data_IF_594373153652
#
_entry.id   IF_594373153652
#
_cell.length_a   1.000
_cell.length_b   1.000
_cell.length_c   1.000
_cell.angle_alpha   90.00
_cell.angle_beta   90.00
_cell.angle_gamma   90.00
#
_symmetry.space_group_name_H-M   'P 1'
#
loop_
_entity.id
_entity.type
_entity.pdbx_description
1 polymer ?
#
# COMPACT_ATOMS: atom_id res chain seq x y z
N UNK A 1 1.61 25.44 24.11
CA UNK A 1 0.38 23.99 23.62
C UNK A 1 -0.40 24.13 22.72
N UNK A 2 -1.52 25.12 22.61
CA UNK A 2 -2.44 25.77 21.53
C UNK A 2 -1.36 25.79 20.38
N UNK A 3 -0.57 26.68 20.34
CA UNK A 3 0.46 26.78 19.60
C UNK A 3 1.04 25.59 18.73
N UNK A 4 1.65 25.02 19.45
CA UNK A 4 2.22 23.77 18.46
C UNK A 4 0.92 22.91 17.92
N UNK A 5 -0.47 22.52 19.02
CA UNK A 5 -1.36 21.62 18.14
C UNK A 5 -1.65 22.39 16.65
N UNK A 6 -1.88 23.71 16.82
CA UNK A 6 -2.19 24.58 15.84
C UNK A 6 -0.96 24.44 14.54
N UNK A 7 0.15 24.31 14.61
CA UNK A 7 0.56 24.19 13.37
C UNK A 7 0.85 22.33 13.17
N UNK A 8 0.30 21.47 13.33
CA UNK A 8 -0.21 20.55 13.00
C UNK A 8 -1.41 20.14 12.72
N UNK A 9 -2.39 21.10 12.67
CA UNK A 9 -3.48 21.10 12.00
C UNK A 9 -3.64 21.26 10.76
N UNK A 10 -2.64 21.09 9.89
CA UNK A 10 -2.54 21.53 8.57
C UNK A 10 -2.27 20.38 7.87
N UNK A 11 -1.50 19.06 8.64
CA UNK A 11 -1.06 18.03 7.99
C UNK A 11 -2.26 17.13 8.22
N UNK A 12 -3.05 17.45 9.30
CA UNK A 12 -4.37 16.20 9.72
C UNK A 12 -5.04 16.36 8.43
N UNK A 13 -5.66 17.74 8.17
CA UNK A 13 -6.60 18.43 7.05
C UNK A 13 -6.03 17.94 6.23
N UNK A 14 -4.51 18.08 5.50
CA UNK A 14 -4.10 17.60 4.20
C UNK A 14 -4.05 15.94 4.25
N UNK A 15 -3.98 15.37 4.89
CA UNK A 15 -4.13 14.05 5.31
C UNK A 15 -5.47 13.19 4.96
N UNK A 16 -6.35 14.09 5.47
CA UNK A 16 -8.22 13.96 5.27
C UNK A 16 -8.59 14.33 4.38
N UNK A 17 -8.02 15.00 3.72
CA UNK A 17 -8.30 15.53 1.81
C UNK A 17 -7.27 14.60 1.32
N UNK A 18 -6.39 13.94 1.47
CA UNK A 18 -5.34 13.31 0.69
C UNK A 18 -6.39 11.88 0.46
N UNK A 19 -6.62 11.31 1.64
CA UNK A 19 -7.31 9.70 1.80
C UNK A 19 -8.93 10.56 1.51
N UNK A 20 -9.48 11.44 1.23
CA UNK A 20 -10.95 11.29 0.55
C UNK A 20 -11.07 11.70 -0.70
N UNK A 21 -9.77 12.01 -0.83
CA UNK A 21 -9.74 12.29 -2.54
C UNK A 21 -9.51 11.20 -3.28
N UNK A 22 -8.72 10.26 -2.49
CA UNK A 22 -8.43 8.40 -2.83
C UNK A 22 -9.72 8.04 -2.79
N UNK A 23 -10.73 7.95 -1.95
CA UNK A 23 -11.69 7.46 -1.96
C UNK A 23 -12.75 7.28 -2.70
N UNK A 24 -12.77 8.94 -3.19
CA UNK A 24 -13.85 9.41 -4.27
C UNK A 24 -13.46 9.11 -5.26
N UNK A 25 -11.98 8.73 -6.02
CA UNK A 25 -11.36 8.47 -7.08
C UNK A 25 -11.99 7.05 -7.14
N UNK A 26 -11.67 5.93 -5.96
CA UNK A 26 -12.37 4.55 -5.89
C UNK A 26 -13.23 4.47 -6.04
N UNK A 27 -14.14 5.24 -5.67
CA UNK A 27 -15.72 5.51 -5.74
C UNK A 27 -16.30 5.69 -6.74
N UNK A 28 -15.74 6.61 -7.83
CA UNK A 28 -15.94 6.95 -9.20
C UNK A 28 -15.92 5.81 -9.90
N UNK A 29 -14.42 5.25 -9.62
CA UNK A 29 -14.33 3.72 -10.74
C UNK A 29 -15.28 2.96 -10.40
N UNK A 30 -15.56 2.73 -9.17
CA UNK A 30 -16.68 1.64 -9.13
C UNK A 30 -17.84 2.16 -9.68
N UNK A 31 -18.56 3.11 -9.51
CA UNK A 31 -19.57 3.47 -10.26
C UNK A 31 -19.42 3.99 -11.32
N UNK A 32 -18.55 4.45 -12.30
CA UNK A 32 -18.78 5.08 -13.28
C UNK A 32 -18.20 4.00 -14.67
N UNK A 33 -17.46 2.81 -13.79
CA UNK A 33 -16.62 1.53 -14.82
C UNK A 33 -17.34 0.81 -15.43
N UNK A 34 -17.86 0.19 -16.52
CA UNK A 34 -18.83 -0.75 -17.38
C UNK A 34 -18.16 -2.30 -16.94
N UNK A 35 -19.14 -2.33 -15.79
CA UNK A 35 -18.81 -4.22 -15.66
C UNK A 35 -19.06 -5.34 -16.52
N UNK A 36 -18.85 -5.67 -16.90
CA UNK A 36 -19.00 -6.87 -17.91
C UNK A 36 -17.90 -8.46 -17.45
N UNK A 37 -17.94 -8.63 -16.29
CA UNK A 37 -17.07 -9.91 -15.95
C UNK A 37 -17.89 -11.33 -16.05
N UNK A 38 -16.66 -12.19 -16.66
CA UNK A 38 -16.99 -13.31 -17.67
C UNK A 38 -15.68 -13.72 -16.83
N UNK A 39 -15.56 -15.34 -16.88
CA UNK A 39 -14.61 -16.34 -16.57
C UNK A 39 -13.32 -15.70 -16.78
N UNK A 40 -12.83 -15.39 -18.14
CA UNK A 40 -11.47 -15.66 -18.64
C UNK A 40 -11.09 -14.14 -17.97
N UNK A 41 -12.04 -13.07 -18.04
CA UNK A 41 -11.81 -12.08 -17.41
C UNK A 41 -11.32 -11.68 -16.15
N UNK A 42 -11.80 -12.86 -15.05
CA UNK A 42 -11.80 -12.54 -13.97
C UNK A 42 -10.61 -13.57 -13.40
N UNK A 43 -9.65 -14.86 -14.01
CA UNK A 43 -9.01 -15.32 -13.88
C UNK A 43 -7.74 -14.94 -13.89
N UNK A 44 -6.80 -15.68 -13.01
CA UNK A 44 -5.32 -15.45 -13.30
C UNK A 44 -4.66 -15.23 -14.26
N UNK A 45 -3.76 -13.97 -14.17
CA UNK A 45 -2.88 -13.92 -16.31
C UNK A 45 -1.78 -14.63 -15.78
N UNK A 46 -2.08 -15.35 -16.55
CA UNK A 46 -0.94 -16.67 -16.63
C UNK A 46 -0.81 -16.42 -18.13
N UNK A 47 -0.56 -15.48 -18.66
CA UNK A 47 -0.43 -15.62 -20.72
C UNK A 47 -1.31 -16.61 -20.94
N UNK A 48 -2.17 -16.40 -21.23
CA UNK A 48 -3.65 -17.28 -21.49
C UNK A 48 -3.73 -18.90 -21.13
N UNK A 49 -3.45 -19.23 -19.98
CA UNK A 49 -3.22 -20.75 -19.41
C UNK A 49 -3.83 -20.54 -18.03
N UNK A 50 -4.24 -21.96 -17.75
CA UNK A 50 -4.67 -21.72 -16.54
C UNK A 50 -3.00 -21.81 -15.08
N UNK A 51 -3.48 -21.19 -14.22
CA UNK A 51 -2.64 -20.75 -12.93
C UNK A 51 -1.76 -22.42 -12.91
N UNK A 52 -0.71 -22.25 -12.60
CA UNK A 52 0.00 -23.99 -13.33
C UNK A 52 0.64 -24.37 -11.64
N UNK A 53 0.61 -23.79 -10.80
CA UNK A 53 1.26 -23.85 -9.68
C UNK A 53 0.23 -23.17 -8.28
N UNK A 54 0.68 -23.85 -7.15
CA UNK A 54 0.31 -23.72 -5.74
C UNK A 54 1.18 -22.30 -5.27
N UNK A 55 0.55 -20.85 -4.79
CA UNK A 55 0.94 -19.26 -5.06
C UNK A 55 1.77 -19.96 -3.60
N UNK A 56 2.30 -20.63 -2.81
CA UNK A 56 2.52 -20.78 -1.11
C UNK A 56 4.18 -21.37 -1.60
N UNK A 57 4.85 -20.36 -2.58
CA UNK A 57 6.32 -21.07 -2.69
C UNK A 57 6.22 -20.33 -1.25
N UNK A 58 7.82 -21.05 -1.21
CA UNK A 58 9.05 -20.71 -0.27
C UNK A 58 9.70 -19.27 -0.83
N UNK A 59 9.14 -17.95 0.15
CA UNK A 59 9.99 -16.96 -0.99
C UNK A 59 11.41 -16.65 -0.41
N UNK A 60 12.21 -16.09 -1.08
CA UNK A 60 13.98 -15.90 -0.50
C UNK A 60 14.40 -15.66 0.96
N UNK A 61 14.74 -16.02 1.60
CA UNK A 61 15.40 -15.68 3.04
C UNK A 61 16.26 -14.33 3.11
N UNK A 62 16.78 -13.70 1.27
CA UNK A 62 17.26 -12.45 1.25
C UNK A 62 15.84 -11.24 1.62
N UNK A 63 14.97 -11.51 1.52
CA UNK A 63 14.24 -10.41 1.78
C UNK A 63 13.72 -10.52 3.15
N UNK A 64 13.74 -11.22 4.26
CA UNK A 64 13.88 -11.06 5.58
C UNK A 64 14.85 -10.69 6.16
N UNK A 65 16.22 -11.06 5.47
CA UNK A 65 17.37 -10.09 5.97
C UNK A 65 17.71 -8.77 5.38
N UNK A 66 17.31 -8.38 4.57
CA UNK A 66 17.06 -6.88 4.24
C UNK A 66 15.93 -6.43 4.79
N UNK A 67 15.13 -6.65 5.54
CA UNK A 67 13.82 -6.27 6.41
C UNK A 67 14.64 -6.17 7.79
N UNK A 68 14.99 -7.12 8.31
CA UNK A 68 15.66 -6.84 9.68
C UNK A 68 16.61 -5.98 10.14
N UNK A 69 17.20 -5.71 8.67
CA UNK A 69 18.29 -4.92 8.38
C UNK A 69 18.41 -3.51 8.18
N UNK A 70 17.11 -3.11 7.95
CA UNK A 70 16.17 -1.75 7.73
C UNK A 70 15.99 -1.59 9.09
N UNK A 71 15.24 -2.49 9.79
CA UNK A 71 15.14 -2.25 11.18
C UNK A 71 15.75 -1.58 11.98
N UNK A 72 16.80 -2.09 12.06
CA UNK A 72 18.29 -2.15 13.15
C UNK A 72 18.86 -0.73 12.49
N UNK A 73 19.21 -0.66 11.37
CA UNK A 73 19.73 0.87 11.01
C UNK A 73 18.62 2.38 11.19
N UNK A 74 17.50 1.79 10.69
CA UNK A 74 16.30 2.81 11.30
C UNK A 74 16.43 3.37 12.70
N UNK A 75 16.59 2.28 13.75
CA UNK A 75 16.63 2.05 14.92
C UNK A 75 17.73 2.89 15.64
N UNK A 76 19.46 2.88 14.75
CA UNK A 76 20.44 3.11 15.08
C UNK A 76 20.06 4.62 15.00
N UNK A 77 19.41 5.53 13.13
CA UNK A 77 19.46 6.20 12.79
C UNK A 77 18.46 7.34 14.32
N UNK A 78 17.34 6.66 14.38
CA UNK A 78 16.92 6.91 15.61
C UNK A 78 17.67 7.93 16.81
N UNK A 79 18.66 7.23 17.31
CA UNK A 79 19.73 7.04 17.93
C UNK A 79 20.74 7.96 17.87
N UNK A 80 21.24 8.34 16.46
CA UNK A 80 21.97 9.37 16.03
C UNK A 80 21.24 10.76 15.56
N UNK A 81 20.54 11.31 15.50
CA UNK A 81 19.19 12.56 15.28
C UNK A 81 18.22 12.38 16.47
N UNK A 82 18.86 12.88 17.76
CA UNK A 82 17.77 12.69 18.81
C UNK A 82 16.89 14.23 19.27
#
# INVERSE_FOLDING_TARGET
MQDLLMNYLPILVFLGVAAGLGLVLILAAIIVAVRNPDAEKTSAYECGFNAFDDARMKFDVRFYLVSILFIIFDLEVAFLFP
#
